data_IF_099849485338
#
_entry.id   IF_099849485338
#
_cell.length_a   1.000
_cell.length_b   1.000
_cell.length_c   1.000
_cell.angle_alpha   90.00
_cell.angle_beta   90.00
_cell.angle_gamma   90.00
#
_symmetry.space_group_name_H-M   'P 1'
#
loop_
_entity.id
_entity.type
_entity.pdbx_description
1 polymer ?
#
# COMPACT_ATOMS: atom_id res chain seq x y z
N UNK A 1 4.96 24.59 -3.47
CA UNK A 1 4.89 24.73 -2.10
C UNK A 1 3.86 23.98 -0.59
N UNK A 2 4.12 23.76 -0.31
CA UNK A 2 2.53 22.84 0.98
C UNK A 2 1.14 23.58 0.74
N UNK A 3 1.27 24.88 0.45
CA UNK A 3 -0.22 25.24 0.31
C UNK A 3 -1.09 24.52 -0.52
N UNK A 4 -0.78 24.47 -1.77
CA UNK A 4 -1.47 23.95 -2.69
C UNK A 4 -0.89 22.25 -2.63
N UNK A 5 -0.40 21.38 -2.12
CA UNK A 5 0.04 20.12 -1.90
C UNK A 5 -1.31 19.26 -1.89
N UNK A 6 -1.16 18.53 -3.16
CA UNK A 6 -2.63 17.29 -3.03
C UNK A 6 -2.07 15.94 -2.43
N UNK A 7 -1.44 16.32 -1.15
CA UNK A 7 -0.74 15.22 -0.56
C UNK A 7 -1.31 15.20 1.11
N UNK A 8 -0.23 13.98 2.04
CA UNK A 8 -0.28 14.54 3.75
C UNK A 8 0.02 15.80 3.59
N UNK A 9 0.92 16.68 3.22
CA UNK A 9 1.37 17.69 3.50
C UNK A 9 0.60 18.69 3.83
N UNK A 10 -0.51 18.75 2.75
CA UNK A 10 -1.90 20.07 2.98
C UNK A 10 -2.27 19.70 4.27
N UNK A 11 -2.88 18.38 3.97
CA UNK A 11 -3.31 18.09 5.54
C UNK A 11 -2.94 18.55 6.61
N UNK A 12 -1.34 18.79 6.87
CA UNK A 12 -0.69 18.70 8.09
C UNK A 12 -0.71 19.72 8.52
N UNK A 13 -0.58 20.74 7.35
CA UNK A 13 -0.07 22.03 7.21
C UNK A 13 -1.46 22.92 7.64
N UNK A 14 -2.87 22.44 6.91
CA UNK A 14 -3.90 23.35 6.65
C UNK A 14 -4.66 23.13 8.02
N UNK A 15 -4.53 21.75 8.73
CA UNK A 15 -4.58 21.03 10.12
C UNK A 15 -4.12 22.06 11.38
N UNK A 16 -2.74 22.36 11.43
CA UNK A 16 -2.12 23.20 12.33
C UNK A 16 -2.61 25.07 11.56
N UNK A 17 -2.66 25.22 10.50
CA UNK A 17 -3.09 26.99 10.81
C UNK A 17 -4.12 26.83 10.82
N UNK A 18 -5.83 25.84 10.65
CA UNK A 18 -6.89 26.49 11.36
C UNK A 18 -6.71 26.25 12.89
N UNK A 19 -5.82 25.08 13.30
CA UNK A 19 -5.60 25.26 14.71
C UNK A 19 -5.65 26.77 15.28
N UNK A 20 -4.01 27.20 14.95
CA UNK A 20 -3.74 28.55 15.11
C UNK A 20 -5.20 29.76 14.46
N UNK A 21 -5.44 30.03 13.58
CA UNK A 21 -6.93 30.58 13.61
C UNK A 21 -7.78 30.73 14.61
N UNK A 22 -8.34 29.54 14.91
CA UNK A 22 -9.07 29.33 16.11
C UNK A 22 -8.36 29.95 17.27
N UNK A 23 -7.56 29.31 17.53
CA UNK A 23 -6.81 29.71 18.61
C UNK A 23 -6.63 31.59 18.98
N UNK A 24 -6.47 32.65 17.94
CA UNK A 24 -6.30 33.48 18.18
C UNK A 24 -7.93 34.53 17.40
N UNK A 25 -8.93 34.03 17.48
CA UNK A 25 -9.82 34.19 16.80
C UNK A 25 -10.54 35.78 17.91
N UNK A 26 -10.07 35.52 19.22
CA UNK A 26 -10.83 36.74 19.57
C UNK A 26 -9.69 37.75 20.02
N UNK A 27 -8.62 37.31 19.63
CA UNK A 27 -7.35 38.68 19.69
C UNK A 27 -7.55 39.15 18.11
N UNK A 28 -7.51 38.46 17.19
CA UNK A 28 -7.24 39.03 15.87
C UNK A 28 -8.18 38.41 14.87
N UNK A 29 -10.19 38.75 14.76
CA UNK A 29 -10.65 38.02 14.00
C UNK A 29 -10.51 38.19 12.32
N UNK A 30 -10.25 39.34 12.40
CA UNK A 30 -9.82 39.86 10.63
C UNK A 30 -8.49 39.12 10.07
N UNK A 31 -7.60 38.75 10.72
CA UNK A 31 -6.53 37.64 10.30
C UNK A 31 -7.06 36.31 10.84
N UNK A 32 -6.93 35.89 11.53
CA UNK A 32 -8.10 34.54 11.97
C UNK A 32 -8.83 34.35 10.44
N UNK A 33 -9.98 35.13 10.71
CA UNK A 33 -10.89 34.38 9.25
C UNK A 33 -10.32 34.41 7.78
N UNK A 34 -9.38 35.17 7.34
CA UNK A 34 -8.56 35.13 6.43
C UNK A 34 -7.84 33.76 6.38
N UNK A 35 -7.45 33.05 7.40
CA UNK A 35 -6.32 32.31 7.42
C UNK A 35 -7.35 31.43 7.36
N UNK A 36 -8.26 31.41 7.96
CA UNK A 36 -9.35 29.69 8.31
C UNK A 36 -9.52 29.88 6.88
N UNK A 37 -10.21 30.83 5.99
CA UNK A 37 -10.96 30.97 4.74
C UNK A 37 -9.71 29.99 3.91
N UNK A 38 -8.69 30.51 3.72
CA UNK A 38 -7.12 29.95 3.08
C UNK A 38 -6.98 28.39 3.25
N UNK A 39 -7.46 28.00 4.81
CA UNK A 39 -7.04 26.78 4.68
C UNK A 39 -7.41 25.65 5.01
N UNK A 40 -8.98 26.06 5.13
CA UNK A 40 -9.99 25.04 4.62
C UNK A 40 -9.98 25.15 2.84
N UNK A 41 -10.21 26.49 2.09
CA UNK A 41 -9.82 26.12 0.47
C UNK A 41 -9.14 25.27 0.29
N UNK A 42 -7.96 25.24 1.07
CA UNK A 42 -6.80 24.82 0.44
C UNK A 42 -6.76 23.35 1.00
N UNK A 43 -7.50 22.62 2.09
CA UNK A 43 -7.32 21.42 2.50
C UNK A 43 -8.13 20.50 1.69
N UNK A 44 -9.31 21.24 1.29
CA UNK A 44 -10.20 20.38 -0.10
C UNK A 44 -9.04 19.90 -1.20
N UNK A 45 -8.21 20.41 -1.63
CA UNK A 45 -7.37 20.30 -2.44
C UNK A 45 -6.61 19.00 -2.20
N UNK A 46 -6.01 18.91 -0.59
CA UNK A 46 -5.29 17.38 -0.41
C UNK A 46 -6.47 16.65 -0.44
N UNK A 47 -7.45 16.46 0.60
CA UNK A 47 -8.87 15.40 0.65
C UNK A 47 -9.33 15.38 -1.17
N UNK A 48 -9.18 15.35 -1.87
CA UNK A 48 -8.98 14.43 -3.35
C UNK A 48 -8.04 13.53 -3.36
N UNK A 49 -7.58 13.12 -2.82
CA UNK A 49 -7.00 11.99 -2.44
C UNK A 49 -7.51 10.98 -2.12
N UNK A 50 -8.14 11.20 -1.40
CA UNK A 50 -9.70 10.03 -1.19
C UNK A 50 -10.45 9.40 -1.67
N UNK A 51 -10.20 10.17 -3.39
CA UNK A 51 -11.65 9.80 -4.21
C UNK A 51 -11.12 8.81 -5.15
N UNK A 52 -11.68 7.79 -5.97
CA UNK A 52 -13.44 8.09 -5.34
C UNK A 52 -13.65 7.09 -4.28
N UNK A 53 -12.64 5.97 -4.07
CA UNK A 53 -13.44 5.35 -3.03
C UNK A 53 -12.57 5.23 -1.46
N UNK A 54 -12.15 5.93 -1.68
CA UNK A 54 -11.15 5.78 -0.11
C UNK A 54 -9.89 5.32 -0.13
N UNK A 55 -9.42 5.28 -1.53
CA UNK A 55 -7.79 4.71 -1.15
C UNK A 55 -6.84 6.08 -0.88
N UNK A 56 -5.95 5.83 -0.50
CA UNK A 56 -4.79 7.04 0.12
C UNK A 56 -3.48 6.74 -0.98
N UNK A 57 -3.11 7.89 -1.45
CA UNK A 57 -1.98 7.65 -2.48
C UNK A 57 -0.76 7.14 -1.93
N UNK A 58 -0.38 7.42 -0.69
CA UNK A 58 0.86 7.68 -0.27
C UNK A 58 1.01 6.64 0.64
N UNK A 59 0.09 5.13 0.64
CA UNK A 59 -0.06 4.05 1.36
C UNK A 59 -0.71 4.45 3.04
N UNK A 60 -0.88 2.99 3.74
CA UNK A 60 -1.44 2.70 4.81
C UNK A 60 -0.25 3.58 6.02
N UNK A 61 0.84 3.84 5.89
CA UNK A 61 1.69 4.47 6.86
C UNK A 61 1.35 6.19 6.80
N UNK A 62 1.21 6.90 5.66
CA UNK A 62 0.69 8.36 5.63
C UNK A 62 -0.58 8.74 5.28
N UNK A 63 -1.65 7.38 5.39
CA UNK A 63 -3.09 7.81 5.91
C UNK A 63 -3.04 7.97 6.94
N UNK A 64 -2.61 7.37 7.78
CA UNK A 64 -2.49 7.54 9.30
C UNK A 64 -2.11 8.72 9.93
N UNK A 65 -0.88 9.39 9.20
CA UNK A 65 -0.44 10.19 9.51
C UNK A 65 -1.47 11.71 8.85
N UNK A 66 -1.30 11.08 7.42
CA UNK A 66 -2.29 12.64 6.84
C UNK A 66 -3.97 13.15 7.51
N UNK A 67 -4.58 11.67 7.41
CA UNK A 67 -5.75 11.40 7.76
C UNK A 67 -6.41 11.95 9.40
N UNK A 68 -5.38 11.90 10.08
CA UNK A 68 -5.67 12.20 11.68
C UNK A 68 -5.13 13.36 11.60
N UNK A 69 -4.27 14.36 11.06
CA UNK A 69 -4.59 15.79 10.75
C UNK A 69 -5.87 16.18 10.30
N UNK A 70 -5.99 16.01 9.33
CA UNK A 70 -7.72 16.03 8.18
C UNK A 70 -8.85 15.97 9.67
N UNK A 71 -9.00 14.47 10.04
CA UNK A 71 -9.82 14.41 11.18
C UNK A 71 -10.05 15.39 12.14
N UNK A 72 -8.35 15.87 12.65
CA UNK A 72 -8.21 16.59 13.76
C UNK A 72 -8.85 18.20 13.23
N UNK A 73 -8.44 18.57 12.07
CA UNK A 73 -8.96 19.88 11.04
C UNK A 73 -10.61 19.64 11.24
N UNK A 74 -11.06 19.03 10.99
CA UNK A 74 -12.85 18.71 10.69
C UNK A 74 -13.44 18.84 12.12
N UNK A 75 -12.79 17.84 13.13
CA UNK A 75 -13.33 18.08 14.27
C UNK A 75 -13.55 19.53 15.16
N UNK A 76 -12.41 20.02 15.06
CA UNK A 76 -12.12 21.50 15.20
C UNK A 76 -13.24 22.58 14.61
N UNK A 77 -13.43 22.56 12.94
CA UNK A 77 -13.66 23.06 13.20
C UNK A 77 -15.56 22.87 13.26
N UNK A 78 -15.71 21.99 13.28
CA UNK A 78 -17.06 21.02 13.10
C UNK A 78 -17.63 21.90 14.68
N UNK A 79 -17.05 21.25 15.80
CA UNK A 79 -16.88 22.03 17.06
C UNK A 79 -17.31 23.61 17.64
N UNK A 80 -16.36 24.14 16.14
CA UNK A 80 -16.20 25.87 16.52
C UNK A 80 -17.20 26.46 15.67
N UNK A 81 -18.21 25.87 14.83
CA UNK A 81 -19.08 26.26 13.88
C UNK A 81 -20.17 25.68 13.85
N UNK A 82 -20.26 24.42 14.28
CA UNK A 82 -21.31 23.36 13.87
C UNK A 82 -21.56 22.98 12.38
N UNK A 83 -20.26 22.95 11.58
CA UNK A 83 -20.82 22.40 10.31
C UNK A 83 -18.85 22.65 9.93
N UNK A 84 -18.91 21.57 9.00
CA UNK A 84 -16.64 21.01 8.27
C UNK A 84 -16.99 22.03 6.83
N UNK A 85 -17.61 22.44 6.09
CA UNK A 85 -18.39 23.21 5.40
C UNK A 85 -18.11 22.67 3.95
N UNK A 86 -18.98 21.05 4.17
CA UNK A 86 -18.94 20.36 3.39
C UNK A 86 -18.02 19.44 3.00
N UNK A 87 -16.69 19.52 3.74
CA UNK A 87 -15.34 18.87 3.74
C UNK A 87 -15.93 17.55 4.02
N UNK A 88 -16.12 16.88 4.67
CA UNK A 88 -17.02 15.71 4.56
C UNK A 88 -17.53 14.86 3.52
N UNK A 89 -18.18 15.68 2.65
CA UNK A 89 -18.80 15.27 1.93
C UNK A 89 -18.24 14.91 0.67
N UNK A 90 -16.67 15.13 0.44
CA UNK A 90 -15.45 15.02 -0.25
C UNK A 90 -15.43 13.51 -0.83
N UNK A 91 -15.68 13.21 -2.13
CA UNK A 91 -15.80 11.78 -2.58
C UNK A 91 -14.53 10.89 -2.09
N UNK A 92 -14.94 10.12 -1.64
CA UNK A 92 -14.12 9.10 -0.71
C UNK A 92 -13.89 9.10 0.84
N UNK A 93 -14.14 10.55 1.32
CA UNK A 93 -13.51 10.60 2.57
C UNK A 93 -14.16 9.60 3.67
N UNK A 94 -15.48 9.57 3.11
CA UNK A 94 -16.69 8.73 4.36
C UNK A 94 -16.08 6.82 4.02
N UNK A 95 -15.54 6.96 3.08
CA UNK A 95 -15.34 5.35 2.42
C UNK A 95 -13.77 5.27 3.11
N UNK A 96 -12.92 6.35 3.21
CA UNK A 96 -11.50 5.54 3.31
C UNK A 96 -11.53 5.75 5.00
N UNK A 97 -12.52 5.82 5.90
CA UNK A 97 -12.68 4.85 6.94
C UNK A 97 -12.34 3.41 7.34
N UNK A 98 -12.93 2.76 6.17
CA UNK A 98 -12.53 1.34 5.91
C UNK A 98 -11.18 0.74 5.06
N UNK A 99 -10.77 1.78 5.00
CA UNK A 99 -9.08 1.63 3.78
C UNK A 99 -7.95 0.93 4.72
N UNK A 100 -7.95 0.65 5.89
CA UNK A 100 -7.09 -0.10 6.51
C UNK A 100 -7.83 -1.26 6.55
N UNK A 101 -8.92 -1.54 6.72
CA UNK A 101 -9.68 -2.55 7.39
C UNK A 101 -9.33 -3.90 5.45
N UNK A 102 -9.55 -3.16 4.54
CA UNK A 102 -9.27 -3.57 3.15
C UNK A 102 -7.55 -4.17 2.98
N UNK A 103 -6.59 -2.92 3.70
CA UNK A 103 -4.76 -3.21 3.53
C UNK A 103 -5.23 -4.46 4.13
N UNK A 104 -5.65 -5.06 5.43
CA UNK A 104 -5.00 -6.16 6.54
C UNK A 104 -5.08 -7.43 5.71
N UNK A 105 -4.41 -8.15 5.24
CA UNK A 105 -3.98 -9.68 5.65
C UNK A 105 -4.38 -10.03 6.24
N UNK A 106 -4.66 -11.70 6.38
CA UNK A 106 -4.66 -12.19 7.29
C UNK A 106 -3.17 -12.84 7.98
N UNK A 107 -2.34 -11.91 7.83
CA UNK A 107 -0.56 -12.43 8.58
C UNK A 107 -0.72 -11.36 9.68
N UNK A 108 -1.63 -10.35 9.33
CA UNK A 108 -2.06 -8.95 10.49
C UNK A 108 -1.11 -7.82 9.76
N UNK A 109 0.02 -7.92 8.52
CA UNK A 109 0.21 -6.90 7.91
C UNK A 109 -0.16 -6.69 6.65
N UNK A 110 -0.29 -4.69 6.80
CA UNK A 110 -1.04 -4.66 6.07
C UNK A 110 -0.22 -4.77 4.46
N UNK A 111 -0.60 -4.18 3.59
CA UNK A 111 -0.79 -4.20 1.89
C UNK A 111 0.29 -3.13 1.85
N UNK A 112 1.35 -2.85 1.92
CA UNK A 112 2.81 -1.72 2.02
C UNK A 112 3.53 -1.11 0.76
N UNK A 113 2.86 -0.07 0.28
CA UNK A 113 3.47 0.20 -0.93
C UNK A 113 3.97 2.18 -0.84
N UNK A 114 4.43 2.48 -1.77
CA UNK A 114 5.02 3.57 -1.83
C UNK A 114 6.07 3.92 -0.41
N UNK A 115 6.22 4.51 -0.23
CA UNK A 115 7.06 5.00 1.54
C UNK A 115 6.31 4.08 2.72
N UNK A 116 5.46 3.36 2.31
CA UNK A 116 4.56 2.43 3.48
C UNK A 116 6.08 1.12 3.99
N UNK A 117 6.16 1.02 4.80
CA UNK A 117 6.97 -0.01 5.78
C UNK A 117 5.93 -1.14 5.88
N UNK A 118 6.73 -2.55 5.94
CA UNK A 118 6.32 -4.02 6.23
C UNK A 118 5.91 -3.79 7.52
N UNK A 119 4.32 -2.98 8.37
CA UNK A 119 4.20 -2.80 9.75
C UNK A 119 2.95 -4.26 9.84
N UNK A 120 2.41 -4.35 10.85
CA UNK A 120 1.20 -4.76 11.12
C UNK A 120 0.16 -4.14 11.53
N UNK A 121 -0.86 -3.95 11.45
CA UNK A 121 -1.69 -2.53 11.68
C UNK A 121 -1.93 -2.43 13.33
N UNK A 122 -1.81 -1.25 13.42
CA UNK A 122 -2.12 -0.36 14.64
C UNK A 122 -3.16 0.17 14.90
N UNK A 123 -3.55 0.39 16.06
CA UNK A 123 -5.05 0.95 16.31
C UNK A 123 -5.00 2.60 15.77
N UNK A 124 -5.67 3.39 15.29
CA UNK A 124 -5.92 4.45 14.66
C UNK A 124 -6.95 5.04 15.18
N UNK A 125 -7.05 6.64 16.03
CA UNK A 125 -7.67 7.34 16.34
C UNK A 125 -8.74 8.23 15.51
N UNK A 126 -8.49 7.90 14.11
CA UNK A 126 -9.45 8.84 13.12
C UNK A 126 -10.48 8.15 12.97
N UNK A 127 -10.35 6.66 12.84
CA UNK A 127 -11.49 5.68 12.70
C UNK A 127 -12.74 5.63 13.66
N UNK A 128 -12.52 6.09 15.36
CA UNK A 128 -13.09 6.52 16.21
C UNK A 128 -13.98 7.55 15.86
N UNK A 129 -13.08 8.44 15.47
CA UNK A 129 -14.14 10.06 14.82
C UNK A 129 -14.89 9.47 13.74
N UNK A 130 -14.40 8.63 12.72
CA UNK A 130 -15.42 8.21 11.75
C UNK A 130 -16.61 7.58 11.42
N UNK A 131 -16.25 6.93 12.76
CA UNK A 131 -17.54 5.71 13.53
C UNK A 131 -18.79 7.19 14.24
N UNK A 132 -17.96 8.27 14.70
CA UNK A 132 -19.07 9.14 15.24
C UNK A 132 -19.78 10.01 14.37
N UNK A 133 -18.87 10.29 13.65
CA UNK A 133 -19.17 11.23 13.20
C UNK A 133 -20.25 11.07 11.81
N UNK A 134 -20.00 9.61 11.29
CA UNK A 134 -21.09 9.37 10.12
C UNK A 134 -22.19 8.75 11.02
N UNK A 135 -21.88 7.94 12.12
CA UNK A 135 -22.61 7.30 12.43
C UNK A 135 -23.03 5.75 12.16
N UNK A 136 -21.73 5.54 12.29
CA UNK A 136 -21.51 4.00 11.47
C UNK A 136 -20.55 3.49 13.12
N UNK A 137 -20.93 3.18 13.69
CA UNK A 137 -20.10 2.34 14.98
C UNK A 137 -19.42 0.94 14.31
N UNK A 138 -19.88 0.41 13.72
CA UNK A 138 -19.40 -0.75 12.67
C UNK A 138 -17.70 -0.76 12.31
N UNK A 139 -17.40 0.91 12.02
CA UNK A 139 -16.39 0.89 11.81
C UNK A 139 -15.12 0.74 12.63
N UNK A 140 -15.01 0.33 13.72
CA UNK A 140 -14.68 0.05 15.27
C UNK A 140 -14.72 -1.13 14.94
N UNK A 141 -15.91 -1.91 14.91
CA UNK A 141 -15.68 -3.76 15.44
C UNK A 141 -14.62 -4.59 14.91
N UNK A 142 -14.55 -4.04 13.58
CA UNK A 142 -13.36 -4.72 13.09
C UNK A 142 -11.87 -4.78 13.36
N UNK A 143 -11.87 -3.98 14.10
CA UNK A 143 -10.15 -4.09 15.11
C UNK A 143 -9.79 -3.26 15.80
N UNK A 144 -10.42 -1.46 15.82
CA UNK A 144 -9.72 -0.75 16.95
C UNK A 144 -10.43 -0.77 18.28
N UNK A 145 -11.36 -1.30 18.30
CA UNK A 145 -12.23 -2.01 19.73
C UNK A 145 -11.31 -2.84 20.26
N UNK A 146 -11.26 -3.81 20.02
CA UNK A 146 -10.32 -5.11 20.28
C UNK A 146 -8.81 -4.74 20.54
N UNK A 147 -7.88 -3.71 19.45
CA UNK A 147 -7.38 -2.79 19.32
C UNK A 147 -7.08 -1.88 21.06
N UNK A 148 -8.28 -1.18 21.37
CA UNK A 148 -8.33 -0.56 22.57
C UNK A 148 -8.42 -1.35 23.62
N UNK A 149 -8.94 -2.51 23.98
CA UNK A 149 -9.15 -3.64 24.84
C UNK A 149 -8.14 -4.12 25.09
N UNK A 150 -7.14 -4.88 24.33
CA UNK A 150 -6.18 -5.56 24.67
C UNK A 150 -4.80 -4.35 25.10
N UNK A 151 -5.02 -3.13 24.55
CA UNK A 151 -3.89 -2.15 24.91
C UNK A 151 -4.39 -1.51 26.67
N UNK A 152 -6.13 -1.56 26.72
CA UNK A 152 -6.31 -1.03 27.94
C UNK A 152 -6.36 -2.06 29.36
N UNK A 153 -5.82 -3.47 28.61
CA UNK A 153 -5.38 -4.46 29.64
C UNK A 153 -4.05 -4.37 29.82
N UNK A 154 -2.99 -3.98 29.54
CA UNK A 154 -1.75 -4.10 29.14
C UNK A 154 -1.11 -2.92 30.12
N UNK A 155 -1.38 -3.50 31.16
CA UNK A 155 -0.56 -2.06 32.65
C UNK A 155 0.78 -2.23 32.64
N UNK A 156 1.26 -2.40 31.51
CA UNK A 156 2.47 -2.05 31.59
C UNK A 156 2.99 -0.37 31.32
N UNK A 157 3.95 0.38 31.84
CA UNK A 157 4.47 1.88 32.24
C UNK A 157 4.38 1.80 30.39
N UNK A 158 3.84 3.38 29.92
CA UNK A 158 3.98 3.64 28.55
C UNK A 158 5.81 3.89 28.43
N UNK A 159 6.28 4.14 27.87
CA UNK A 159 8.11 4.28 27.95
C UNK A 159 7.23 5.33 27.10
N UNK A 160 7.43 6.46 27.75
CA UNK A 160 7.73 7.98 27.53
C UNK A 160 8.82 8.27 26.08
N UNK A 161 10.41 7.46 26.05
CA UNK A 161 11.04 7.42 24.86
C UNK A 161 11.01 6.85 23.40
N UNK A 162 9.58 6.23 23.75
CA UNK A 162 9.13 5.90 21.57
C UNK A 162 8.14 6.14 21.87
N UNK A 163 8.00 6.94 20.29
CA UNK A 163 7.24 7.98 19.44
C UNK A 163 5.85 6.54 18.97
N UNK A 164 5.29 6.24 20.31
CA UNK A 164 4.73 5.19 19.74
C UNK A 164 3.11 5.53 19.83
N UNK A 165 2.52 6.84 18.96
CA UNK A 165 1.35 7.17 19.35
C UNK A 165 0.73 8.63 19.29
N UNK A 166 1.00 9.53 18.54
CA UNK A 166 1.02 10.98 18.31
C UNK A 166 -0.28 11.39 18.67
N UNK A 167 -1.23 10.60 17.65
CA UNK A 167 -2.66 10.63 17.59
C UNK A 167 -3.26 9.54 18.77
N UNK A 168 -2.77 8.89 19.57
CA UNK A 168 -3.50 8.08 20.48
C UNK A 168 -4.33 9.10 21.45
N UNK A 169 -3.91 9.70 21.86
CA UNK A 169 -4.50 10.81 22.97
C UNK A 169 -5.87 11.34 22.38
N UNK A 170 -6.12 11.41 21.19
CA UNK A 170 -7.45 11.79 20.81
C UNK A 170 -8.25 10.61 20.55
N UNK A 171 -7.75 9.28 20.61
CA UNK A 171 -8.53 8.27 20.67
C UNK A 171 -9.74 8.47 22.25
N UNK A 172 -9.33 8.66 22.97
CA UNK A 172 -10.21 9.29 23.86
C UNK A 172 -11.35 10.40 23.68
N UNK A 173 -11.18 11.29 22.50
CA UNK A 173 -12.14 12.42 22.97
C UNK A 173 -13.74 11.37 21.93
N UNK A 174 -13.24 10.81 21.46
CA UNK A 174 -14.18 9.96 20.20
C UNK A 174 -14.80 8.72 20.92
N UNK A 175 -14.22 7.99 21.47
CA UNK A 175 -13.99 6.53 22.26
C UNK A 175 -16.08 6.36 22.34
N UNK A 176 -16.60 5.25 22.09
CA UNK A 176 -17.73 5.33 22.34
C UNK A 176 -18.22 3.88 23.12
N UNK A 177 -19.17 3.35 24.27
CA UNK A 177 -19.59 2.26 24.77
C UNK A 177 -19.82 1.05 23.37
N UNK A 178 -19.16 0.11 23.24
CA UNK A 178 -19.76 -0.61 23.03
C UNK A 178 -21.24 -0.76 22.96
N UNK A 179 -21.97 -1.07 21.15
CA UNK A 179 -23.27 -1.22 21.30
C UNK A 179 -23.92 -1.89 20.40
N UNK A 180 -25.33 -2.56 20.27
CA UNK A 180 -25.30 -3.50 19.65
C UNK A 180 -25.60 -3.81 17.82
N UNK A 181 -25.58 -2.54 17.99
CA UNK A 181 -25.75 -1.93 16.51
C UNK A 181 -23.88 -2.04 15.84
N UNK A 182 -23.41 -1.51 16.62
CA UNK A 182 -21.95 -2.04 16.35
C UNK A 182 -21.87 -3.23 15.77
N UNK A 183 -22.26 -4.39 16.71
CA UNK A 183 -21.96 -6.07 16.07
C UNK A 183 -23.02 -6.35 15.02
N UNK A 184 -23.75 -5.92 15.21
CA UNK A 184 -24.82 -6.60 14.21
C UNK A 184 -24.85 -5.71 12.99
N UNK A 185 -24.15 -4.82 12.67
CA UNK A 185 -23.76 -3.90 11.47
C UNK A 185 -22.47 -4.35 10.85
N UNK A 186 -21.41 -4.65 11.69
CA UNK A 186 -20.31 -5.32 11.61
C UNK A 186 -20.30 -6.94 10.24
N UNK A 187 -20.61 -6.19 9.31
CA UNK A 187 -20.60 -6.78 8.11
C UNK A 187 -19.62 -7.70 7.74
N UNK A 188 -19.39 -8.36 6.47
CA UNK A 188 -18.21 -9.17 5.57
C UNK A 188 -18.22 -7.83 4.48
N UNK A 189 -16.84 -6.64 4.48
CA UNK A 189 -16.55 -6.07 3.17
C UNK A 189 -16.46 -7.04 1.88
N UNK A 190 -16.46 -6.48 0.43
CA UNK A 190 -16.57 -6.88 -0.81
C UNK A 190 -15.01 -7.72 -0.55
N UNK A 191 -14.94 -8.85 -1.05
CA UNK A 191 -13.46 -9.89 -0.99
C UNK A 191 -12.58 -9.04 -2.35
N UNK A 192 -13.44 -8.28 -3.12
CA UNK A 192 -12.73 -7.85 -4.31
C UNK A 192 -12.98 -6.13 -3.93
N UNK A 193 -11.59 -5.25 -3.58
CA UNK A 193 -11.82 -4.01 -3.45
C UNK A 193 -10.62 -3.24 -4.58
N UNK A 194 -11.63 -2.54 -5.59
CA UNK A 194 -11.08 -1.84 -6.27
C UNK A 194 -10.55 -0.16 -5.60
N UNK A 195 -9.48 0.32 -5.22
CA UNK A 195 -9.14 1.52 -4.60
C UNK A 195 -9.34 2.57 -5.53
N UNK A 196 -9.03 2.53 -6.82
CA UNK A 196 -9.03 3.35 -7.95
C UNK A 196 -7.90 4.71 -7.35
N UNK A 197 -8.29 5.65 -8.12
CA UNK A 197 -7.27 6.91 -7.62
C UNK A 197 -5.96 7.32 -8.04
N UNK A 198 -5.20 8.29 -8.00
CA UNK A 198 -4.12 8.68 -8.72
C UNK A 198 -3.25 7.23 -8.67
N UNK A 199 -2.90 6.68 -7.59
CA UNK A 199 -2.37 5.52 -7.42
C UNK A 199 -3.21 4.27 -7.12
N UNK A 200 -3.79 3.58 -7.79
CA UNK A 200 -4.71 2.25 -8.45
C UNK A 200 -4.11 1.05 -7.34
N UNK A 201 -4.91 0.39 -6.52
CA UNK A 201 -4.69 -0.65 -5.91
C UNK A 201 -5.85 -1.16 -6.28
N UNK A 202 -5.67 -2.37 -5.68
CA UNK A 202 -6.65 -3.55 -5.87
C UNK A 202 -6.46 -4.66 -4.65
N UNK A 203 -7.00 -4.74 -4.18
CA UNK A 203 -7.42 -5.66 -3.35
C UNK A 203 -8.26 -7.15 -3.45
N UNK A 204 -7.93 -8.28 -2.89
CA UNK A 204 -8.96 -9.79 -3.45
C UNK A 204 -8.35 -10.68 -2.40
N UNK A 205 -9.17 -11.27 -2.14
CA UNK A 205 -9.01 -12.15 -0.75
C UNK A 205 -10.57 -13.35 -1.46
N UNK A 206 -10.75 -14.58 -0.64
CA UNK A 206 -11.21 -15.40 -0.80
C UNK A 206 -12.09 -15.79 0.25
N UNK A 207 -11.31 -15.29 1.29
CA UNK A 207 -12.32 -15.12 2.70
C UNK A 207 -11.95 -14.18 3.73
N UNK A 208 -12.96 -13.73 4.73
CA UNK A 208 -12.35 -12.94 5.97
C UNK A 208 -12.46 -13.84 7.15
N UNK A 209 -12.21 -15.36 7.05
CA UNK A 209 -11.63 -15.74 8.10
C UNK A 209 -9.84 -16.29 7.76
N UNK A 210 -9.39 -14.92 8.60
CA UNK A 210 -7.73 -14.86 8.51
C UNK A 210 -7.47 -16.52 8.64
N UNK A 211 -7.86 -17.38 9.18
CA UNK A 211 -7.37 -18.84 9.48
C UNK A 211 -7.56 -19.54 7.64
N UNK A 212 -8.36 -19.00 6.95
CA UNK A 212 -8.48 -19.78 5.83
C UNK A 212 -7.95 -18.94 4.60
N UNK A 213 -8.11 -17.63 4.77
CA UNK A 213 -8.05 -16.56 4.03
C UNK A 213 -6.77 -16.71 2.64
N UNK A 214 -6.73 -16.51 1.94
CA UNK A 214 -5.43 -16.38 0.88
C UNK A 214 -6.38 -14.95 0.55
N UNK A 215 -4.85 -13.90 0.56
CA UNK A 215 -5.30 -12.21 0.46
C UNK A 215 -4.25 -11.93 -0.51
N UNK A 216 -4.37 -10.97 -1.20
CA UNK A 216 -3.24 -10.21 -2.58
C UNK A 216 -3.61 -9.05 -2.46
N UNK A 217 -2.82 -8.30 -2.57
CA UNK A 217 -2.61 -6.83 -2.72
C UNK A 217 -1.95 -6.20 -4.04
N UNK A 218 -2.51 -5.36 -4.96
CA UNK A 218 -1.97 -5.16 -6.36
C UNK A 218 -1.87 -3.25 -6.42
N UNK A 219 -0.84 -3.14 -6.84
CA UNK A 219 -0.67 -1.58 -7.26
C UNK A 219 -0.05 -1.77 -8.90
N UNK A 220 -0.72 -0.67 -9.02
CA UNK A 220 -0.33 0.34 -10.92
C UNK A 220 -0.07 1.63 -10.16
N UNK A 221 0.01 2.41 -11.42
CA UNK A 221 -0.12 3.68 -11.33
C UNK A 221 1.45 4.41 -12.09
N UNK A 222 2.24 5.22 -10.95
CA UNK A 222 3.38 5.54 -11.92
C UNK A 222 4.37 5.38 -10.69
N UNK A 223 5.88 5.45 -11.12
CA UNK A 223 6.47 5.17 -10.17
C UNK A 223 7.03 7.04 -9.59
N UNK A 224 6.37 7.74 -10.17
CA UNK A 224 6.65 8.86 -9.66
C UNK A 224 5.45 9.80 -8.86
N UNK A 225 4.38 8.69 -8.63
CA UNK A 225 3.65 9.00 -7.81
C UNK A 225 4.05 9.48 -6.50
N UNK A 226 3.65 10.53 -5.28
CA UNK A 226 4.17 10.95 -4.23
C UNK A 226 4.60 10.00 -3.44
N UNK A 227 5.92 9.89 -2.67
CA UNK A 227 6.17 8.24 -2.09
C UNK A 227 6.37 7.24 -3.51
N UNK A 228 6.36 7.29 -4.09
CA UNK A 228 6.24 6.17 -4.81
C UNK A 228 7.86 5.60 -5.55
N UNK A 229 7.73 3.96 -5.95
CA UNK A 229 8.58 3.01 -6.16
C UNK A 229 8.40 2.88 -7.53
N UNK A 230 9.84 2.22 -7.89
CA UNK A 230 9.21 1.37 -9.84
C UNK A 230 8.67 0.35 -8.85
N UNK A 231 7.82 0.23 -8.70
CA UNK A 231 6.84 -1.01 -8.52
C UNK A 231 5.94 -1.55 -9.24
N UNK A 232 5.56 -0.69 -10.43
CA UNK A 232 3.98 -1.00 -11.02
C UNK A 232 4.49 -2.48 -11.70
N UNK A 233 2.81 -3.05 -11.43
CA UNK A 233 2.61 -4.29 -11.89
C UNK A 233 2.81 -5.32 -10.27
N UNK A 234 3.49 -4.65 -9.35
CA UNK A 234 3.42 -5.36 -7.65
C UNK A 234 2.60 -5.81 -7.32
N UNK A 235 2.54 -6.73 -6.58
CA UNK A 235 1.71 -7.73 -5.46
C UNK A 235 2.51 -7.98 -4.34
N UNK A 236 1.45 -7.83 -3.01
CA UNK A 236 1.58 -8.67 -2.28
C UNK A 236 0.89 -9.94 -1.47
N UNK A 237 1.23 -10.96 -1.07
CA UNK A 237 0.50 -12.04 -1.08
C UNK A 237 0.41 -12.60 0.31
N UNK A 238 -0.87 -12.72 1.31
CA UNK A 238 -0.87 -13.78 2.24
C UNK A 238 -1.49 -14.72 2.35
N UNK A 239 -1.10 -15.60 2.80
CA UNK A 239 -2.23 -17.20 3.17
C UNK A 239 -1.75 -17.52 4.30
N UNK A 240 -2.73 -18.56 4.89
CA UNK A 240 -2.49 -19.19 6.42
C UNK A 240 -1.73 -18.22 7.06
N UNK A 241 -2.54 -16.92 7.48
CA UNK A 241 -1.50 -15.81 8.32
C UNK A 241 -0.20 -15.94 7.83
N UNK A 242 0.73 -16.22 6.83
CA UNK A 242 2.25 -15.97 6.42
C UNK A 242 1.75 -15.18 5.23
N UNK A 243 2.76 -14.21 5.44
CA UNK A 243 3.05 -13.14 4.28
C UNK A 243 4.19 -13.63 3.56
N UNK A 244 3.71 -14.40 2.23
CA UNK A 244 4.80 -14.85 1.32
C UNK A 244 5.02 -13.96 0.84
N UNK A 245 4.79 -13.44 -0.20
CA UNK A 245 5.28 -12.45 -1.40
C UNK A 245 5.53 -11.55 -0.45
N UNK A 246 6.68 -10.43 -0.18
CA UNK A 246 6.53 -9.55 0.74
C UNK A 246 6.85 -8.59 -0.41
N UNK A 247 7.09 -6.99 0.35
CA UNK A 247 7.81 -5.87 -0.34
C UNK A 247 8.04 -5.58 0.88
N UNK A 248 9.38 -4.94 0.54
CA UNK A 248 10.51 -4.68 0.95
C UNK A 248 10.67 -3.05 2.20
N UNK A 249 9.77 -2.21 1.75
CA UNK A 249 9.09 -0.77 1.98
C UNK A 249 10.22 0.44 1.57
N UNK A 250 10.26 1.21 2.24
CA UNK A 250 10.57 2.59 1.93
C UNK A 250 12.49 2.57 2.97
N UNK A 251 13.32 3.30 2.33
CA UNK A 251 14.40 3.23 2.67
C UNK A 251 14.25 4.75 3.97
N UNK A 252 15.25 4.85 4.84
CA UNK A 252 15.34 5.92 6.46
C UNK A 252 15.68 7.23 5.80
N UNK A 253 15.02 7.95 5.30
CA UNK A 253 15.39 9.49 4.97
C UNK A 253 16.39 9.73 5.43
N UNK A 254 16.28 10.01 7.04
CA UNK A 254 17.18 10.76 7.53
C UNK A 254 18.45 10.21 7.29
N UNK A 255 18.82 8.74 7.22
CA UNK A 255 19.93 8.48 6.80
C UNK A 255 20.39 8.75 5.04
N UNK A 256 19.64 8.58 4.16
CA UNK A 256 19.87 9.25 2.72
C UNK A 256 20.16 10.34 2.60
N UNK A 257 19.57 11.23 3.04
CA UNK A 257 19.94 12.57 3.31
C UNK A 257 20.95 13.22 4.06
N UNK A 258 21.63 12.96 4.88
CA UNK A 258 22.77 12.68 5.93
C UNK A 258 23.71 12.20 4.97
N UNK A 259 23.54 11.45 4.04
CA UNK A 259 24.36 10.65 2.82
C UNK A 259 24.52 11.53 1.55
N UNK A 260 24.23 12.54 1.58
CA UNK A 260 23.95 13.30 0.20
C UNK A 260 23.19 12.14 -1.07
N UNK A 261 22.72 11.38 -0.56
CA UNK A 261 21.76 10.74 -1.76
C UNK A 261 20.21 11.45 -2.19
N UNK A 262 19.98 12.34 -3.31
CA UNK A 262 19.21 12.97 -4.10
C UNK A 262 18.08 12.03 -3.90
N UNK A 263 17.39 11.76 -2.64
CA UNK A 263 16.23 11.27 -2.73
C UNK A 263 14.74 11.58 -3.14
N UNK A 264 14.85 13.12 -3.07
CA UNK A 264 13.54 13.53 -4.00
C UNK A 264 13.83 13.57 -5.36
N UNK A 265 14.46 13.63 -6.21
CA UNK A 265 14.79 13.62 -7.15
C UNK A 265 13.95 12.70 -8.38
N UNK A 266 12.56 12.63 -8.71
CA UNK A 266 12.03 11.69 -9.07
C UNK A 266 11.79 11.36 -11.05
N UNK A 267 13.22 13.03 -11.93
CA UNK A 267 13.31 12.08 -12.83
C UNK A 267 13.88 11.08 -13.17
N UNK A 268 13.84 10.49 -14.54
CA UNK A 268 14.35 8.51 -14.94
C UNK A 268 15.65 8.49 -14.35
N UNK A 269 16.92 9.50 -14.33
CA UNK A 269 17.97 9.58 -14.24
C UNK A 269 18.34 9.53 -12.41
N UNK A 270 17.19 9.86 -12.14
CA UNK A 270 17.10 10.20 -10.38
C UNK A 270 18.00 9.34 -9.18
N UNK A 271 19.14 9.70 -8.45
CA UNK A 271 20.00 8.61 -7.67
C UNK A 271 18.65 7.80 -6.87
N UNK A 272 17.69 7.97 -6.59
CA UNK A 272 16.84 7.20 -5.85
C UNK A 272 16.32 5.82 -6.68
N UNK A 273 16.91 5.87 -7.64
CA UNK A 273 16.02 4.53 -8.37
C UNK A 273 17.28 3.52 -8.76
N UNK A 274 19.00 4.10 -7.97
CA UNK A 274 19.54 3.03 -7.64
C UNK A 274 19.56 2.74 -6.31
N UNK A 275 18.59 3.14 -5.77
CA UNK A 275 18.21 2.08 -4.28
C UNK A 275 17.20 0.96 -4.04
N UNK A 276 17.82 -0.05 -3.99
CA UNK A 276 17.49 -1.04 -4.56
C UNK A 276 15.72 -1.47 -3.96
N UNK A 277 15.46 -0.59 -2.73
CA UNK A 277 14.22 -0.95 -2.30
C UNK A 277 13.12 0.08 -3.35
N UNK A 278 13.64 0.76 -3.74
CA UNK A 278 12.79 1.85 -4.33
C UNK A 278 12.80 1.43 -6.26
N UNK A 279 13.12 0.62 -6.48
CA UNK A 279 13.51 0.19 -8.07
C UNK A 279 12.93 -1.21 -8.17
N UNK A 280 12.52 -1.65 -9.56
CA UNK A 280 11.79 -2.77 -10.17
C UNK A 280 12.45 -4.00 -9.55
N UNK A 281 13.87 -4.01 -9.41
CA UNK A 281 13.96 -5.12 -9.17
C UNK A 281 13.96 -6.02 -7.72
N UNK A 282 13.80 -4.86 -6.69
CA UNK A 282 13.06 -5.38 -5.38
C UNK A 282 12.04 -5.31 -5.42
N UNK A 283 11.01 -5.40 -6.16
CA UNK A 283 9.41 -5.24 -6.39
C UNK A 283 9.24 -6.93 -6.56
N UNK A 284 7.66 -7.13 -6.44
CA UNK A 284 7.37 -8.59 -7.06
C UNK A 284 6.25 -8.15 -8.70
N UNK A 285 7.11 -7.71 -9.39
CA UNK A 285 6.91 -7.62 -10.60
C UNK A 285 8.05 -8.04 -11.77
N UNK A 286 7.57 -7.33 -13.24
CA UNK A 286 9.15 -7.92 -14.08
C UNK A 286 10.27 -6.96 -14.51
N UNK A 287 11.22 -7.46 -14.99
CA UNK A 287 12.49 -6.74 -15.26
C UNK A 287 12.77 -7.30 -16.96
N UNK A 288 12.75 -6.86 -17.63
CA UNK A 288 13.10 -6.80 -19.07
C UNK A 288 14.27 -6.09 -19.35
N UNK A 289 15.68 -7.33 -19.52
CA UNK A 289 17.21 -7.15 -19.97
C UNK A 289 17.70 -6.43 -18.93
N UNK A 290 17.24 -6.07 -17.75
CA UNK A 290 17.92 -5.17 -16.72
C UNK A 290 17.38 -3.87 -16.40
N UNK A 291 16.73 -3.68 -17.11
CA UNK A 291 15.94 -2.52 -17.53
C UNK A 291 14.94 -1.79 -16.11
N UNK A 292 15.08 -0.79 -15.94
CA UNK A 292 14.55 0.21 -14.97
C UNK A 292 12.95 0.21 -15.59
N UNK A 293 12.02 0.47 -14.63
CA UNK A 293 10.95 0.99 -15.34
C UNK A 293 10.66 2.26 -15.60
N UNK A 294 10.03 3.59 -16.66
CA UNK A 294 10.01 4.44 -17.13
C UNK A 294 9.37 5.35 -15.97
N UNK A 295 9.95 6.18 -15.39
CA UNK A 295 9.53 6.69 -13.97
C UNK A 295 8.11 7.69 -14.16
N UNK A 296 8.32 8.24 -15.62
CA UNK A 296 7.06 9.26 -15.89
C UNK A 296 5.99 8.38 -16.21
N UNK A 297 6.01 6.76 -16.30
CA UNK A 297 4.96 6.06 -16.48
C UNK A 297 3.37 6.42 -16.22
N UNK A 298 2.69 5.88 -16.25
CA UNK A 298 1.55 5.50 -15.61
C UNK A 298 0.45 4.68 -16.35
N UNK A 299 0.78 3.42 -15.68
CA UNK A 299 -0.53 2.37 -16.08
C UNK A 299 -1.34 2.46 -14.68
N UNK A 300 -2.57 1.30 -14.95
CA UNK A 300 -3.68 1.42 -14.84
C UNK A 300 -4.45 0.09 -14.77
N UNK A 301 -5.23 -0.53 -14.15
CA UNK A 301 -6.14 -1.43 -13.94
C UNK A 301 -6.97 -1.60 -15.27
N UNK A 302 -7.11 -2.17 -16.13
CA UNK A 302 -8.02 -2.19 -17.92
C UNK A 302 -9.09 -2.97 -17.40
N UNK A 303 -9.28 -3.96 -15.95
CA UNK A 303 -10.20 -4.69 -15.61
C UNK A 303 -10.42 -5.01 -14.57
N UNK A 304 -11.10 -5.06 -13.38
CA UNK A 304 -11.50 -5.52 -12.12
C UNK A 304 -12.68 -6.22 -11.71
N UNK A 305 -12.66 -7.72 -11.81
CA UNK A 305 -13.57 -8.60 -11.59
C UNK A 305 -13.76 -9.04 -10.09
N UNK A 306 -15.33 -9.50 -9.64
CA UNK A 306 -15.65 -10.21 -8.46
C UNK A 306 -15.81 -11.48 -8.63
N UNK A 307 -16.02 -11.95 -9.33
CA UNK A 307 -16.72 -13.15 -9.99
C UNK A 307 -16.64 -13.51 -11.27
N UNK A 308 -15.27 -14.02 -11.51
CA UNK A 308 -13.84 -14.63 -10.90
C UNK A 308 -13.75 -13.48 -10.08
N UNK A 309 -12.76 -13.27 -9.10
CA UNK A 309 -12.00 -12.56 -8.53
C UNK A 309 -11.14 -12.69 -9.70
N UNK A 310 -10.84 -11.25 -10.30
CA UNK A 310 -9.33 -11.23 -11.39
C UNK A 310 -9.36 -9.81 -11.43
N UNK A 311 -7.84 -9.00 -11.70
CA UNK A 311 -7.44 -7.90 -12.02
C UNK A 311 -6.42 -8.02 -13.16
N UNK A 312 -6.82 -7.20 -14.28
CA UNK A 312 -5.57 -6.82 -15.32
C UNK A 312 -5.18 -5.82 -15.31
N UNK A 313 -4.06 -5.66 -15.45
CA UNK A 313 -3.14 -4.09 -14.83
C UNK A 313 -2.67 -4.21 -16.70
N UNK A 314 -2.40 -2.63 -17.37
CA UNK A 314 -1.71 -2.51 -18.29
C UNK A 314 -0.58 -1.73 -17.80
N UNK A 315 0.78 -2.95 -17.96
CA UNK A 315 1.93 -2.38 -17.54
C UNK A 315 2.85 -1.85 -18.67
N UNK A 316 2.35 -1.93 -19.74
CA UNK A 316 2.37 -1.46 -21.33
C UNK A 316 3.60 0.15 -21.09
N UNK A 317 2.90 0.66 -20.34
CA UNK A 317 3.48 2.56 -20.15
C UNK A 317 4.88 2.28 -19.38
N UNK A 318 5.38 1.49 -18.25
CA UNK A 318 6.05 0.88 -17.55
C UNK A 318 7.65 0.74 -18.05
N UNK A 319 7.21 -0.28 -18.98
CA UNK A 319 7.94 -1.30 -20.06
C UNK A 319 8.27 -0.61 -21.30
N UNK A 320 8.19 0.60 -21.75
CA UNK A 320 7.18 0.86 -23.19
C UNK A 320 8.58 1.21 -23.95
N UNK A 321 9.84 1.04 -23.54
CA UNK A 321 11.44 0.96 -23.90
C UNK A 321 11.60 -0.47 -24.47
N UNK A 322 10.97 -1.09 -23.65
CA UNK A 322 11.31 -2.97 -23.69
C UNK A 322 10.84 -3.71 -24.88
N UNK A 323 9.28 -3.29 -24.63
CA UNK A 323 8.40 -4.19 -25.40
C UNK A 323 7.28 -3.13 -25.80
N UNK A 324 6.32 -3.31 -26.77
CA UNK A 324 5.40 -2.73 -27.14
C UNK A 324 3.84 -3.04 -27.06
N UNK A 325 3.75 -3.98 -25.69
CA UNK A 325 2.71 -4.67 -24.59
C UNK A 325 3.56 -5.23 -23.78
N UNK A 326 2.53 -4.77 -22.82
CA UNK A 326 2.94 -5.98 -21.51
C UNK A 326 1.39 -5.89 -20.46
N UNK A 327 0.88 -6.47 -20.59
CA UNK A 327 -0.36 -6.91 -19.67
C UNK A 327 0.07 -8.00 -18.38
N UNK A 328 -0.83 -7.72 -17.62
CA UNK A 328 -0.34 -8.95 -15.90
C UNK A 328 -1.95 -8.87 -15.20
N UNK A 329 -2.68 -10.60 -15.75
CA UNK A 329 -3.54 -10.66 -15.19
C UNK A 329 -3.11 -11.18 -13.77
N UNK A 330 -4.25 -11.05 -12.57
CA UNK A 330 -4.29 -11.62 -11.55
C UNK A 330 -5.50 -12.39 -10.78
N UNK A 331 -5.39 -13.52 -10.67
CA UNK A 331 -6.47 -14.50 -10.89
C UNK A 331 -6.73 -14.86 -9.07
N UNK A 332 -8.07 -14.97 -8.11
CA UNK A 332 -7.71 -15.78 -7.22
C UNK A 332 -8.78 -16.32 -7.37
N UNK A 333 -8.75 -17.83 -6.72
CA UNK A 333 -9.40 -18.93 -7.10
C UNK A 333 -9.83 -19.12 -5.67
N UNK A 334 -11.60 -19.44 -5.82
CA UNK A 334 -12.12 -19.97 -4.00
C UNK A 334 -11.31 -21.07 -3.35
N UNK A 335 -10.30 -21.77 -4.20
CA UNK A 335 -9.59 -22.42 -3.23
C UNK A 335 -8.31 -21.97 -2.61
N UNK A 336 -8.37 -20.91 -3.02
CA UNK A 336 -7.07 -19.73 -2.26
C UNK A 336 -5.87 -19.82 -3.36
N UNK A 337 -5.55 -20.52 -4.24
CA UNK A 337 -4.70 -20.55 -5.45
C UNK A 337 -4.67 -19.07 -6.06
N UNK A 338 -3.52 -18.69 -6.06
CA UNK A 338 -3.27 -16.82 -7.21
C UNK A 338 -2.33 -17.47 -8.51
N UNK A 339 -2.85 -17.10 -9.56
CA UNK A 339 -2.09 -17.19 -10.75
C UNK A 339 -2.18 -16.08 -11.49
N UNK A 340 -1.07 -15.53 -11.80
CA UNK A 340 -0.27 -14.33 -11.97
C UNK A 340 0.13 -14.59 -13.55
N UNK A 341 -0.69 -13.94 -14.30
CA UNK A 341 -0.37 -14.47 -16.31
C UNK A 341 -0.04 -12.80 -16.58
N UNK A 342 1.69 -12.65 -16.86
CA UNK A 342 2.44 -11.88 -17.95
C UNK A 342 2.16 -12.12 -19.55
N UNK A 343 1.48 -11.05 -20.18
CA UNK A 343 1.50 -11.28 -21.60
C UNK A 343 2.55 -10.21 -21.89
N UNK A 344 3.36 -10.31 -23.11
CA UNK A 344 4.37 -9.45 -23.83
C UNK A 344 4.52 -9.67 -24.81
N UNK A 345 4.91 -8.66 -25.73
CA UNK A 345 4.66 -9.00 -27.54
C UNK A 345 5.73 -7.68 -27.54
N UNK A 346 6.60 -7.80 -28.87
CA UNK A 346 7.62 -6.78 -29.42
C UNK A 346 8.49 -6.57 -28.67
N UNK A 347 9.06 -7.97 -27.78
CA UNK A 347 10.46 -7.77 -26.62
C UNK A 347 11.64 -8.21 -28.36
N UNK A 348 12.73 -7.61 -28.20
CA UNK A 348 14.09 -7.72 -29.15
C UNK A 348 14.19 -9.09 -28.53
N UNK A 349 14.50 -10.09 -29.78
CA UNK A 349 14.51 -11.60 -29.27
C UNK A 349 15.93 -12.19 -28.43
N UNK A 350 16.14 -12.78 -27.38
CA UNK A 350 17.16 -13.26 -26.94
C UNK A 350 17.48 -11.91 -25.78
N UNK A 351 16.80 -11.45 -25.40
CA UNK A 351 16.25 -10.58 -23.70
C UNK A 351 16.21 -11.48 -22.95
N UNK A 352 16.24 -11.42 -21.66
CA UNK A 352 15.80 -11.86 -20.18
C UNK A 352 14.99 -10.58 -19.95
N UNK A 353 13.45 -11.77 -19.54
CA UNK A 353 12.93 -11.28 -18.77
C UNK A 353 12.16 -12.28 -17.61
N UNK A 354 12.94 -11.13 -16.42
CA UNK A 354 12.34 -12.18 -15.09
C UNK A 354 11.52 -11.50 -14.47
N UNK A 355 11.04 -12.57 -14.26
CA UNK A 355 9.63 -12.19 -13.10
C UNK A 355 10.05 -13.11 -11.90
N UNK A 356 9.76 -11.78 -10.60
CA UNK A 356 9.82 -11.80 -9.00
C UNK A 356 8.93 -12.18 -7.87
N UNK A 357 9.54 -12.70 -7.17
CA UNK A 357 8.65 -12.98 -5.49
C UNK A 357 9.85 -12.39 -4.67
N UNK A 358 9.72 -11.65 -3.88
CA UNK A 358 10.36 -11.32 -2.74
C UNK A 358 9.95 -11.95 -1.28
N UNK A 359 10.77 -12.41 -0.52
CA UNK A 359 10.17 -13.47 0.65
C UNK A 359 11.56 -13.15 1.74
N UNK A 360 10.63 -13.09 2.77
CA UNK A 360 12.27 -13.71 3.87
C UNK A 360 11.89 -15.18 4.53
N UNK A 361 11.04 -16.05 3.87
CA UNK A 361 10.22 -17.49 4.13
C UNK A 361 11.84 -18.45 3.85
N UNK A 362 11.78 -19.15 4.77
CA UNK A 362 12.73 -20.69 3.97
C UNK A 362 12.81 -21.29 2.99
N UNK A 363 13.38 -21.52 1.77
CA UNK A 363 13.75 -22.25 0.62
C UNK A 363 13.32 -23.52 1.15
N UNK A 364 11.95 -24.24 0.77
CA UNK A 364 11.88 -25.93 1.45
C UNK A 364 12.84 -27.00 -0.01
N UNK A 365 12.37 -26.60 -1.02
CA UNK A 365 12.82 -27.05 -1.88
C UNK A 365 12.52 -25.97 -3.81
N UNK A 366 13.65 -26.64 -4.41
CA UNK A 366 13.28 -26.02 -5.56
C UNK A 366 13.60 -27.30 -6.92
N UNK A 367 12.87 -27.30 -7.78
CA UNK A 367 13.01 -28.05 -9.07
C UNK A 367 12.60 -27.55 -10.29
N UNK A 368 12.51 -28.13 -11.54
CA UNK A 368 12.47 -27.37 -12.64
C UNK A 368 10.95 -26.38 -12.62
N UNK A 369 10.19 -26.59 -12.20
CA UNK A 369 8.46 -26.25 -12.12
C UNK A 369 8.40 -25.50 -11.48
N UNK A 370 9.24 -25.25 -10.42
CA UNK A 370 9.14 -24.28 -9.21
C UNK A 370 10.17 -24.06 -7.63
N UNK A 371 9.71 -23.17 -6.60
CA UNK A 371 9.89 -23.27 -5.70
C UNK A 371 8.85 -23.42 -4.51
N UNK A 372 9.46 -23.92 -3.25
CA UNK A 372 8.58 -24.47 -2.64
C UNK A 372 9.29 -23.69 -0.96
N UNK A 373 8.80 -22.99 -0.33
CA UNK A 373 8.76 -22.22 0.57
C UNK A 373 7.81 -22.88 1.83
N UNK A 374 8.56 -22.29 3.02
CA UNK A 374 8.07 -22.70 4.53
C UNK A 374 8.44 -21.99 5.56
N UNK A 375 7.57 -21.69 6.32
CA UNK A 375 7.52 -20.92 7.39
C UNK A 375 8.06 -21.67 8.96
N UNK A 376 7.97 -23.04 8.54
CA UNK A 376 8.39 -23.78 9.61
C UNK A 376 6.70 -24.82 10.06
N UNK A 377 5.78 -24.17 9.42
CA UNK A 377 4.36 -24.93 10.18
C UNK A 377 3.74 -25.02 8.84
N UNK A 378 3.92 -24.41 7.75
CA UNK A 378 2.78 -24.92 6.36
C UNK A 378 4.23 -24.50 4.86
N UNK A 379 3.66 -25.24 4.00
CA UNK A 379 4.24 -24.95 3.12
C UNK A 379 3.52 -24.14 1.70
N UNK A 380 4.57 -23.22 0.80
CA UNK A 380 3.61 -22.90 -0.20
C UNK A 380 4.66 -22.95 -1.48
N UNK A 381 3.67 -23.31 -2.69
CA UNK A 381 4.29 -23.71 -3.69
C UNK A 381 4.66 -22.43 -4.72
N UNK A 382 5.24 -22.19 -5.32
CA UNK A 382 5.13 -21.38 -6.81
C UNK A 382 5.40 -21.97 -7.82
N UNK A 383 4.91 -22.07 -8.81
CA UNK A 383 4.90 -23.06 -9.86
C UNK A 383 4.70 -21.84 -11.56
N UNK A 384 5.30 -22.75 -12.44
CA UNK A 384 5.87 -22.09 -13.50
C UNK A 384 4.23 -23.28 -14.53
N UNK A 385 3.57 -22.75 -15.00
CA UNK A 385 2.12 -23.46 -15.42
C UNK A 385 2.59 -23.31 -17.01
N UNK A 386 2.92 -22.15 -17.21
CA UNK A 386 2.98 -22.10 -18.80
C UNK A 386 4.47 -21.08 -19.32
N UNK A 387 5.09 -21.46 -20.00
CA UNK A 387 5.83 -20.71 -20.53
C UNK A 387 7.52 -21.54 -20.22
N UNK A 388 8.91 -21.39 -21.22
CA UNK A 388 9.79 -21.67 -20.78
C UNK A 388 10.71 -21.04 -19.57
N UNK A 389 10.95 -21.31 -18.44
CA UNK A 389 11.92 -20.25 -17.68
C UNK A 389 12.48 -21.35 -17.08
N UNK A 390 13.90 -20.16 -16.01
CA UNK A 390 14.40 -21.21 -15.18
C UNK A 390 14.45 -20.47 -13.73
N UNK A 391 14.08 -21.04 -12.64
CA UNK A 391 14.01 -20.58 -11.77
C UNK A 391 15.46 -20.41 -11.06
N UNK A 392 15.21 -19.22 -10.33
CA UNK A 392 16.56 -18.70 -9.81
C UNK A 392 16.51 -18.37 -8.13
N UNK A 393 16.58 -18.95 -6.91
CA UNK A 393 17.36 -18.04 -5.64
C UNK A 393 18.03 -17.23 -5.45
N UNK A 394 17.83 -15.88 -5.43
CA UNK A 394 19.24 -14.97 -5.07
C UNK A 394 18.98 -14.04 -3.93
N UNK A 395 20.24 -14.58 -3.16
CA UNK A 395 20.07 -13.74 -2.01
C UNK A 395 20.07 -12.41 -2.21
N UNK A 396 19.69 -11.63 -1.31
CA UNK A 396 19.21 -9.92 -1.40
C UNK A 396 19.32 -9.33 -0.16
N UNK A 397 19.81 -10.15 0.80
CA UNK A 397 19.76 -9.66 2.14
C UNK A 397 20.95 -8.41 2.23
N UNK A 398 21.52 -8.24 1.27
CA UNK A 398 22.77 -7.17 0.59
C UNK A 398 22.18 -7.21 -0.92
N UNK A 399 21.85 -5.90 -1.29
CA UNK A 399 21.41 -5.53 -2.79
C UNK A 399 22.52 -5.39 -3.34
N UNK A 400 22.13 -6.15 -4.72
CA UNK A 400 23.22 -5.75 -5.58
C UNK A 400 22.45 -5.46 -7.05
N UNK A 401 23.38 -4.26 -7.56
CA UNK A 401 24.70 -3.73 -7.67
C UNK A 401 24.31 -2.88 -6.13
N UNK A 402 25.94 -3.00 -5.37
CA UNK A 402 25.78 -2.40 -4.10
C UNK A 402 25.65 -0.69 -4.75
N UNK A 403 24.71 -0.08 -3.77
CA UNK A 403 24.83 1.87 -3.56
C UNK A 403 24.95 2.09 -2.50
N UNK A 404 25.23 3.42 -1.96
CA UNK A 404 25.64 3.73 -1.10
C UNK A 404 24.60 3.81 0.40
N UNK A 405 23.21 3.82 -0.35
CA UNK A 405 22.37 4.56 0.37
C UNK A 405 21.12 2.82 0.64
N UNK A 406 22.16 2.07 0.52
CA UNK A 406 21.04 0.66 0.34
C UNK A 406 21.01 0.49 1.86
N UNK A 407 19.96 -0.08 2.75
CA UNK A 407 19.74 -1.03 3.82
C UNK A 407 19.76 -2.48 3.12
N UNK A 408 20.07 -2.97 4.13
CA UNK A 408 20.11 -4.49 4.47
C UNK A 408 18.70 -5.52 4.40
N UNK A 409 18.37 -5.72 3.84
CA UNK A 409 17.28 -6.67 4.11
C UNK A 409 17.16 -8.41 3.85
N UNK A 410 17.65 -8.17 5.55
CA UNK A 410 18.11 -9.49 6.28
C UNK A 410 17.00 -10.23 6.02
N UNK A 411 17.62 -11.77 6.15
CA UNK A 411 16.63 -12.93 5.73
C UNK A 411 16.28 -13.05 4.45
N UNK A 412 16.46 -12.01 3.39
CA UNK A 412 15.43 -11.72 2.11
C UNK A 412 16.04 -12.49 1.03
N UNK A 413 15.27 -13.03 0.14
CA UNK A 413 15.48 -13.84 -1.31
C UNK A 413 15.06 -13.74 -2.07
N UNK A 414 15.15 -13.37 -2.76
CA UNK A 414 14.43 -13.23 -4.56
C UNK A 414 13.90 -14.38 -5.00
N UNK A 415 13.09 -15.28 -5.29
CA UNK A 415 12.78 -15.87 -6.02
C UNK A 415 11.96 -15.50 -7.50
N UNK A 416 12.82 -16.36 -8.58
CA UNK A 416 12.95 -15.24 -9.79
C UNK A 416 12.08 -16.74 -10.75
N UNK A 417 11.51 -16.60 -12.27
CA UNK A 417 11.88 -16.90 -13.03
C UNK A 417 12.31 -16.16 -14.57
N UNK A 418 13.24 -16.92 -14.66
CA UNK A 418 13.91 -16.40 -15.88
C UNK A 418 13.69 -17.04 -16.88
N UNK A 419 13.25 -15.60 -17.96
CA UNK A 419 12.70 -16.06 -19.54
C UNK A 419 13.08 -15.72 -20.91
N UNK A 420 13.52 -16.40 -21.32
CA UNK A 420 14.25 -15.82 -23.36
C UNK A 420 13.19 -15.92 -23.61
N UNK A 421 13.42 -13.67 -24.20
CA UNK A 421 12.87 -13.76 -25.23
C UNK A 421 12.50 -14.31 -26.67
N UNK A 422 11.69 -15.19 -26.70
CA UNK A 422 11.69 -16.11 -28.43
C UNK A 422 11.68 -15.06 -29.79
N UNK A 423 11.73 -15.56 -31.04
CA UNK A 423 12.08 -15.17 -31.70
C UNK A 423 11.10 -13.93 -32.48
N UNK A 424 9.93 -14.21 -32.36
CA UNK A 424 8.85 -13.62 -32.78
C UNK A 424 8.37 -12.22 -31.54
N UNK A 425 8.98 -12.34 -30.30
CA UNK A 425 9.12 -11.23 -29.38
C UNK A 425 7.82 -11.25 -28.60
N UNK A 426 7.70 -12.11 -28.42
CA UNK A 426 6.03 -12.96 -27.98
C UNK A 426 6.37 -13.86 -26.56
N UNK A 427 5.82 -13.64 -25.75
CA UNK A 427 6.15 -14.03 -24.08
C UNK A 427 5.29 -14.41 -23.48
N UNK A 428 4.71 -15.46 -22.82
CA UNK A 428 3.46 -15.86 -21.80
C UNK A 428 4.15 -16.49 -20.85
N UNK A 429 4.04 -15.73 -19.52
CA UNK A 429 4.49 -16.41 -18.48
C UNK A 429 3.11 -16.35 -17.45
N UNK A 430 3.06 -17.94 -16.75
CA UNK A 430 1.88 -17.90 -16.14
C UNK A 430 2.84 -18.95 -14.89
N UNK A 431 2.35 -17.92 -13.34
CA UNK A 431 2.71 -18.07 -11.89
C UNK A 431 1.59 -18.74 -11.27
N UNK A 432 1.17 -19.80 -10.85
CA UNK A 432 0.60 -20.21 -9.89
C UNK A 432 0.86 -20.39 -8.45
N UNK A 433 0.97 -20.00 -7.60
CA UNK A 433 0.79 -19.93 -6.23
C UNK A 433 -0.12 -20.38 -5.36
N UNK A 434 -0.37 -20.87 -4.05
CA UNK A 434 -0.86 -21.30 -3.18
C UNK A 434 0.20 -22.17 -1.83
N UNK A 435 -1.01 -22.50 -1.12
CA UNK A 435 -0.36 -23.23 0.12
C UNK A 435 -0.48 -24.92 -0.63
N UNK A 436 0.44 -25.80 0.19
CA UNK A 436 0.63 -26.90 -0.21
C UNK A 436 -0.27 -27.85 0.23
N UNK A 437 -0.81 -28.43 0.16
CA UNK A 437 -2.50 -28.95 0.76
C UNK A 437 -1.84 -30.47 1.25
#
# INVERSE_FOLDING_TARGET
GWTRASNNWGQVCHAGMIAGALAVAELDNDIAEKRLYSALTNLAISMRAFAPNGNYPEGPGYWEYGTSFNVLALAMITTAFGTDFGLAELPGFRETGRYNDYLTGPSGFMFNYADGGRRRRSSQSAVWWFAGYFQEPELVASYEREAMERKCADRRKINAGRNNGWFRAYEYLWVFPESETERSRAGQLPLVWDGQGPVPIVIMRNSWDDDTATYVGLKAGSPRAPHGHMDIGSFVLDAGRTRWALDLGAEGYHRLESMGVDLWNNRQDGERWRLFRLNNFGHNTLTIDGQLQIAASDSKFVSVQSDPAEAVMDLTPAYADDCSRALRTVRLDADGAVLVTDELSGLKPGVMVSWGLTTDQQIHAQDAEGVTLSDGKQQFRISNTAGEGQWQVIDVSQPQPVFRGDSQNRNCKRVELHCIAAKDGNMRIEVRMGLVK
#
